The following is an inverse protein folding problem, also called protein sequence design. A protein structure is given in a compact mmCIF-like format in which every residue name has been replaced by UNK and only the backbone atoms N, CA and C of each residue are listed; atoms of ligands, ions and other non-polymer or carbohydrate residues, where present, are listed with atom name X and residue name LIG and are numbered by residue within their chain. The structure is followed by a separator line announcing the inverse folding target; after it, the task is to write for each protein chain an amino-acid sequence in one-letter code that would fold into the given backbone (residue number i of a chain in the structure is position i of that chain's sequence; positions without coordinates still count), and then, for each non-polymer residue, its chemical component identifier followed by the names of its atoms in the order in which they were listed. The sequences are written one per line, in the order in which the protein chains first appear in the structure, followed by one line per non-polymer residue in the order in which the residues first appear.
data_IF_990865043533
#
_entry.id   IF_990865043533
#
_cell.length_a   1.000
_cell.length_b   1.000
_cell.length_c   1.000
_cell.angle_alpha   90.00
_cell.angle_beta   90.00
_cell.angle_gamma   90.00
#
_symmetry.space_group_name_H-M   'P 1'
#
loop_
_entity.id
_entity.type
_entity.pdbx_description
1 polymer ?
#
# COMPACT_ATOMS: atom_id res chain seq x y z
N UNK A 1 -1.66 -81.05 -61.42
CA UNK A 1 -0.70 -80.06 -60.55
C UNK A 1 -0.37 -79.00 -61.77
N UNK A 2 -1.18 -77.64 -60.95
CA UNK A 2 -0.20 -77.09 -59.89
C UNK A 2 -1.08 -75.57 -59.90
N UNK A 3 -1.54 -75.55 -58.67
CA UNK A 3 -2.51 -74.52 -58.33
C UNK A 3 -1.61 -72.98 -58.16
N UNK A 4 -1.61 -72.64 -59.04
CA UNK A 4 -1.01 -71.10 -58.94
C UNK A 4 -1.36 -70.27 -57.77
N UNK A 5 -0.25 -69.61 -57.17
CA UNK A 5 -0.43 -69.22 -55.40
C UNK A 5 -1.20 -67.59 -55.43
N UNK A 6 -1.98 -67.65 -54.62
CA UNK A 6 -2.36 -66.58 -53.80
C UNK A 6 -1.31 -65.24 -54.07
N UNK A 7 -2.73 -64.86 -54.78
CA UNK A 7 -1.94 -62.91 -55.16
C UNK A 7 -2.48 -62.49 -53.63
N UNK A 8 -2.17 -62.63 -52.82
CA UNK A 8 -1.84 -61.10 -51.36
C UNK A 8 -2.04 -59.86 -52.53
N UNK A 9 -3.31 -59.33 -52.21
CA UNK A 9 -3.42 -57.83 -52.15
C UNK A 9 -2.80 -57.33 -51.11
N UNK A 10 -1.47 -56.69 -51.29
CA UNK A 10 -0.75 -55.37 -50.34
C UNK A 10 -2.32 -54.64 -50.40
N UNK A 11 -2.92 -54.78 -48.85
CA UNK A 11 -3.68 -53.34 -48.54
C UNK A 11 -2.74 -52.59 -48.58
N UNK A 12 -2.37 -51.66 -49.58
CA UNK A 12 -1.64 -50.57 -49.49
C UNK A 12 -2.38 -49.50 -48.12
N UNK A 13 -1.85 -49.75 -46.83
CA UNK A 13 -2.12 -48.82 -46.06
C UNK A 13 -2.26 -47.38 -46.47
N UNK A 14 -3.51 -47.04 -45.97
CA UNK A 14 -3.55 -45.46 -46.34
C UNK A 14 -2.81 -44.34 -46.10
N UNK A 15 -2.47 -43.84 -46.93
CA UNK A 15 -1.00 -42.84 -46.42
C UNK A 15 -1.76 -42.34 -45.16
N UNK A 16 -1.59 -41.85 -43.64
CA UNK A 16 -2.05 -41.05 -43.12
C UNK A 16 -2.28 -39.69 -43.93
N UNK A 17 -3.96 -39.43 -44.16
CA UNK A 17 -4.64 -38.02 -44.63
C UNK A 17 -4.25 -37.26 -43.75
N UNK A 18 -3.45 -36.54 -44.11
CA UNK A 18 -2.63 -35.31 -43.21
C UNK A 18 -4.34 -34.47 -43.15
N UNK A 19 -4.63 -34.40 -42.23
CA UNK A 19 -6.14 -33.77 -41.80
C UNK A 19 -5.72 -32.42 -41.74
N UNK A 20 -5.16 -31.87 -43.01
CA UNK A 20 -5.65 -30.05 -42.92
C UNK A 20 -6.31 -29.72 -41.96
N UNK A 21 -5.37 -28.65 -40.84
CA UNK A 21 -6.36 -28.23 -40.31
C UNK A 21 -7.81 -27.12 -40.74
N UNK A 22 -8.79 -27.23 -39.99
CA UNK A 22 -9.90 -26.32 -41.05
C UNK A 22 -9.34 -24.73 -41.23
N UNK A 23 -9.63 -24.25 -41.93
CA UNK A 23 -9.15 -23.02 -42.04
C UNK A 23 -9.47 -21.66 -41.44
N UNK A 24 -10.54 -22.27 -40.47
CA UNK A 24 -11.24 -21.42 -39.73
C UNK A 24 -10.21 -21.22 -37.88
N UNK A 25 -10.13 -22.31 -37.62
CA UNK A 25 -8.73 -22.17 -36.75
C UNK A 25 -7.79 -21.85 -36.02
N UNK A 26 -7.10 -21.43 -37.60
CA UNK A 26 -5.79 -20.45 -36.98
C UNK A 26 -6.14 -19.14 -36.62
N UNK A 27 -7.74 -18.40 -37.35
CA UNK A 27 -8.43 -17.25 -37.06
C UNK A 27 -8.96 -17.06 -35.57
N UNK A 28 -9.69 -18.51 -35.16
CA UNK A 28 -10.11 -18.48 -33.83
C UNK A 28 -8.58 -18.79 -33.17
N UNK A 29 -7.51 -19.32 -33.44
CA UNK A 29 -6.35 -18.91 -32.55
C UNK A 29 -6.17 -17.66 -32.69
N UNK A 30 -5.53 -17.01 -33.55
CA UNK A 30 -5.32 -15.86 -33.36
C UNK A 30 -6.25 -14.27 -32.77
N UNK A 31 -7.15 -14.82 -32.91
CA UNK A 31 -8.42 -13.86 -31.92
C UNK A 31 -8.77 -14.25 -31.04
N UNK A 32 -8.51 -15.82 -29.83
CA UNK A 32 -8.72 -15.62 -29.29
C UNK A 32 -6.58 -15.15 -28.02
N UNK A 33 -5.63 -15.01 -28.98
CA UNK A 33 -4.50 -14.43 -28.58
C UNK A 33 -4.38 -13.27 -28.56
N UNK A 34 -5.00 -12.72 -29.23
CA UNK A 34 -5.42 -10.82 -29.34
C UNK A 34 -6.32 -10.72 -28.43
N UNK A 35 -7.50 -11.40 -28.14
CA UNK A 35 -8.37 -11.14 -26.59
C UNK A 35 -7.74 -11.60 -25.09
N UNK A 36 -6.31 -12.87 -25.24
CA UNK A 36 -5.80 -12.83 -24.15
C UNK A 36 -5.01 -11.52 -23.78
N UNK A 37 -3.73 -11.22 -25.02
CA UNK A 37 -3.04 -10.09 -24.46
C UNK A 37 -3.66 -9.26 -24.78
N UNK A 38 -4.84 -8.48 -24.99
CA UNK A 38 -5.54 -7.68 -24.76
C UNK A 38 -6.51 -7.71 -23.61
N UNK A 39 -6.98 -8.50 -23.02
CA UNK A 39 -7.01 -8.98 -21.25
C UNK A 39 -5.62 -8.33 -20.35
N UNK A 40 -4.58 -8.78 -21.12
CA UNK A 40 -3.44 -9.10 -20.10
C UNK A 40 -3.05 -7.44 -19.95
N UNK A 41 -2.81 -6.88 -21.29
CA UNK A 41 -2.71 -5.49 -21.12
C UNK A 41 -3.41 -4.62 -20.32
N UNK A 42 -4.35 -4.80 -20.54
CA UNK A 42 -5.84 -3.97 -19.89
C UNK A 42 -6.10 -4.32 -18.26
N UNK A 43 -5.57 -4.96 -17.87
CA UNK A 43 -5.34 -5.62 -16.61
C UNK A 43 -4.00 -4.69 -15.73
N UNK A 44 -3.28 -5.14 -16.77
CA UNK A 44 -1.81 -4.22 -16.32
C UNK A 44 -1.89 -2.78 -16.56
N UNK A 45 -2.37 -2.10 -17.48
CA UNK A 45 -2.87 -0.77 -17.59
C UNK A 45 -3.88 -0.51 -16.19
N UNK A 46 -4.98 -1.43 -16.09
CA UNK A 46 -5.86 -0.84 -14.77
C UNK A 46 -5.23 -1.22 -13.67
N UNK A 47 -4.52 -2.05 -12.95
CA UNK A 47 -3.66 -2.05 -12.19
C UNK A 47 -2.71 -0.56 -11.64
N UNK A 48 -1.86 -0.13 -12.68
CA UNK A 48 -1.60 1.23 -12.73
C UNK A 48 -2.35 2.36 -12.56
N UNK A 49 -2.93 2.87 -13.46
CA UNK A 49 -4.13 3.66 -13.62
C UNK A 49 -5.18 3.94 -12.24
N UNK A 50 -5.67 2.57 -11.78
CA UNK A 50 -6.72 2.82 -10.58
C UNK A 50 -6.07 3.65 -9.88
N UNK A 51 -5.37 3.80 -9.36
CA UNK A 51 -4.44 4.77 -8.64
C UNK A 51 -4.69 6.01 -9.02
N UNK A 52 -4.60 6.37 -10.01
CA UNK A 52 -4.69 7.56 -10.97
C UNK A 52 -6.50 8.16 -10.89
N UNK A 53 -7.21 7.04 -11.41
CA UNK A 53 -8.71 7.59 -11.59
C UNK A 53 -8.97 7.66 -9.98
N UNK A 54 -8.73 6.96 -8.32
CA UNK A 54 -9.35 7.08 -7.58
C UNK A 54 -8.70 8.47 -7.22
N UNK A 55 -7.48 8.97 -7.71
CA UNK A 55 -6.77 10.25 -7.26
C UNK A 55 -7.30 11.42 -7.25
N UNK A 56 -7.83 10.84 -9.10
CA UNK A 56 -8.48 12.28 -9.45
C UNK A 56 -10.36 12.19 -8.98
N UNK A 57 -10.69 11.07 -8.95
CA UNK A 57 -11.67 11.32 -7.92
C UNK A 57 -12.00 12.06 -6.48
N UNK A 58 -11.29 11.93 -5.88
CA UNK A 58 -10.93 12.29 -4.80
C UNK A 58 -10.63 13.85 -4.86
N UNK A 59 -10.18 14.22 -5.75
CA UNK A 59 -9.88 15.26 -6.21
C UNK A 59 -10.84 16.41 -6.22
N UNK A 60 -11.97 15.61 -7.48
CA UNK A 60 -12.62 15.84 -7.76
C UNK A 60 -13.94 16.36 -6.68
N UNK A 61 -13.97 15.38 -6.25
CA UNK A 61 -14.42 15.51 -4.65
C UNK A 61 -14.54 16.96 -3.67
N UNK A 62 -13.55 16.85 -3.72
CA UNK A 62 -12.72 18.07 -2.83
C UNK A 62 -12.79 19.29 -3.46
N UNK A 63 -12.62 19.17 -5.16
CA UNK A 63 -13.06 20.54 -5.58
C UNK A 63 -14.33 21.05 -5.59
N UNK A 64 -15.16 19.87 -5.09
CA UNK A 64 -17.06 20.39 -5.23
C UNK A 64 -16.94 20.76 -3.70
N UNK A 65 -16.13 20.22 -2.77
CA UNK A 65 -17.06 20.31 -1.22
C UNK A 65 -15.69 21.92 -0.66
N UNK A 66 -14.83 22.46 -1.50
CA UNK A 66 -13.79 23.64 -1.34
C UNK A 66 -15.50 24.49 -2.01
N UNK A 67 -15.76 24.76 -3.15
CA UNK A 67 -16.88 25.66 -3.62
C UNK A 67 -17.26 26.48 -2.63
N UNK A 68 -18.05 25.90 -1.77
CA UNK A 68 -18.60 26.81 -1.25
C UNK A 68 -17.53 27.54 0.04
N UNK A 69 -16.39 27.21 0.53
CA UNK A 69 -15.20 27.90 1.09
C UNK A 69 -14.56 28.83 -0.37
N UNK A 70 -14.82 28.70 -1.42
CA UNK A 70 -13.75 29.85 -2.68
C UNK A 70 -15.04 30.46 -2.75
N UNK A 71 -16.52 30.64 -2.33
CA UNK A 71 -17.46 31.58 -2.94
C UNK A 71 -17.58 32.47 -1.76
N UNK A 72 -17.63 32.03 -0.77
CA UNK A 72 -17.34 33.01 0.96
C UNK A 72 -15.90 33.96 0.39
N UNK A 73 -15.04 33.48 0.16
CA UNK A 73 -13.62 34.57 -0.52
C UNK A 73 -13.53 35.24 -1.65
N UNK A 74 -14.69 34.65 -2.73
CA UNK A 74 -14.97 35.39 -4.25
C UNK A 74 -15.70 36.45 -3.68
N UNK A 75 -16.96 36.10 -2.73
CA UNK A 75 -18.03 37.98 -2.82
C UNK A 75 -16.40 38.63 -1.74
N UNK A 76 -15.68 38.72 -1.60
CA UNK A 76 -14.59 39.74 -1.11
C UNK A 76 -13.73 40.09 -2.14
N UNK A 77 -14.11 39.81 -3.07
CA UNK A 77 -13.45 40.42 -4.31
C UNK A 77 -11.92 39.60 -4.63
N UNK A 78 -12.01 38.35 -4.37
CA UNK A 78 -10.50 37.65 -4.60
C UNK A 78 -11.01 36.80 -5.72
N UNK A 79 -10.02 36.54 -6.66
CA UNK A 79 -10.04 35.40 -8.04
C UNK A 79 -10.45 34.03 -7.22
N UNK A 80 -10.83 33.22 -7.54
CA UNK A 80 -11.25 31.98 -7.71
C UNK A 80 -10.22 31.32 -7.30
N UNK A 81 -9.42 31.36 -8.16
CA UNK A 81 -8.15 30.43 -7.99
C UNK A 81 -7.02 30.93 -6.67
N UNK A 82 -7.42 32.16 -6.20
CA UNK A 82 -6.24 32.76 -5.33
C UNK A 82 -7.44 32.24 -3.67
N UNK A 83 -8.44 32.26 -4.02
CA UNK A 83 -9.76 32.07 -2.87
C UNK A 83 -9.08 30.31 -2.86
N UNK A 84 -9.07 29.38 -3.60
CA UNK A 84 -8.72 27.80 -3.64
C UNK A 84 -7.54 27.72 -3.02
N UNK A 85 -6.44 28.17 -3.42
CA UNK A 85 -4.95 28.19 -3.15
C UNK A 85 -4.70 28.49 -1.50
N UNK A 86 -5.86 29.74 -1.14
CA UNK A 86 -5.64 30.21 0.16
C UNK A 86 -6.23 28.76 1.51
N UNK A 87 -7.54 28.53 0.82
CA UNK A 87 -8.17 27.36 1.55
C UNK A 87 -7.18 25.87 1.74
N UNK A 88 -6.85 25.80 0.61
CA UNK A 88 -6.22 24.45 0.49
C UNK A 88 -4.57 24.78 1.29
N UNK A 89 -4.03 25.95 1.25
CA UNK A 89 -3.01 26.10 2.37
C UNK A 89 -3.50 26.25 3.56
N UNK A 90 -4.66 26.83 3.99
CA UNK A 90 -5.15 26.69 5.61
C UNK A 90 -5.45 25.63 5.81
N UNK A 91 -5.67 24.74 5.31
CA UNK A 91 -5.87 22.80 5.50
C UNK A 91 -4.49 22.66 5.62
N UNK A 92 -3.26 22.36 4.63
CA UNK A 92 -2.61 21.80 4.91
C UNK A 92 -1.79 22.61 5.88
N UNK A 93 -1.64 23.92 6.40
CA UNK A 93 -0.99 24.47 7.76
C UNK A 93 -1.45 23.68 8.95
N UNK A 94 -2.82 23.41 9.06
CA UNK A 94 -3.49 22.91 9.72
C UNK A 94 -3.22 21.22 10.18
N UNK A 95 -3.20 20.71 9.41
CA UNK A 95 -3.06 19.22 9.28
C UNK A 95 -1.22 19.05 9.48
N UNK A 96 -0.37 19.93 9.25
CA UNK A 96 1.16 20.09 9.25
C UNK A 96 1.57 20.43 10.79
N UNK A 97 0.64 21.02 11.26
CA UNK A 97 0.37 21.79 12.61
C UNK A 97 0.12 20.58 13.58
N UNK A 98 -1.25 20.30 13.39
CA UNK A 98 -1.51 19.04 14.38
C UNK A 98 -0.77 17.84 14.33
N UNK A 99 0.03 17.16 13.58
CA UNK A 99 0.80 16.29 13.30
C UNK A 99 1.70 16.80 14.08
N UNK A 100 3.01 17.88 13.90
CA UNK A 100 3.87 18.26 14.65
C UNK A 100 3.78 18.27 15.88
N UNK A 101 2.62 18.68 16.41
CA UNK A 101 2.47 19.18 17.92
C UNK A 101 2.06 17.19 18.98
N UNK A 102 0.99 16.53 17.58
CA UNK A 102 0.71 15.34 18.41
C UNK A 102 2.09 14.24 18.65
N UNK A 103 3.05 14.81 17.33
CA UNK A 103 4.47 13.75 16.83
C UNK A 103 5.01 14.27 18.58
N UNK A 104 5.21 15.69 18.96
CA UNK A 104 5.74 16.28 19.89
C UNK A 104 5.55 15.20 21.05
N UNK A 105 3.96 15.22 21.45
CA UNK A 105 3.84 14.84 22.62
C UNK A 105 3.52 13.88 22.85
N UNK A 106 3.54 12.73 22.02
CA UNK A 106 4.03 11.10 21.42
C UNK A 106 5.68 10.99 21.88
N UNK A 107 6.60 11.95 21.24
CA UNK A 107 7.95 11.61 21.66
C UNK A 107 8.38 11.94 22.98
N UNK A 108 7.67 12.47 23.61
CA UNK A 108 7.65 12.98 25.21
C UNK A 108 7.19 11.77 26.09
N UNK A 109 5.97 11.77 25.73
CA UNK A 109 5.54 10.52 26.62
C UNK A 109 6.40 9.64 26.30
N UNK A 110 7.01 8.88 25.13
CA UNK A 110 8.15 7.68 24.77
C UNK A 110 9.31 8.22 25.81
N UNK A 111 9.89 9.18 26.16
CA UNK A 111 11.08 9.50 26.36
C UNK A 111 10.96 9.63 28.12
N UNK A 112 10.00 9.94 28.51
CA UNK A 112 9.55 9.75 30.34
C UNK A 112 9.30 8.15 30.22
N UNK A 113 8.80 7.30 29.73
CA UNK A 113 9.04 5.95 29.94
C UNK A 113 10.32 5.39 29.20
N UNK A 114 11.03 6.18 28.80
CA UNK A 114 12.36 5.46 28.64
C UNK A 114 13.09 5.88 29.94
N UNK A 115 13.35 7.03 30.00
CA UNK A 115 13.76 7.87 31.37
C UNK A 115 13.82 7.05 32.94
N UNK A 116 12.59 6.52 33.43
CA UNK A 116 12.27 6.01 34.27
C UNK A 116 11.87 4.65 34.12
N UNK A 117 12.51 3.88 33.29
CA UNK A 117 12.54 2.45 32.50
C UNK A 117 12.48 1.68 34.31
N UNK A 118 13.66 2.03 35.30
CA UNK A 118 14.18 0.90 35.71
C UNK A 118 13.34 0.82 37.02
N UNK A 119 12.35 2.65 37.52
CA UNK A 119 11.29 2.49 38.33
C UNK A 119 10.19 2.09 38.00
N UNK A 120 9.84 1.86 36.70
CA UNK A 120 9.05 1.14 36.13
C UNK A 120 8.95 -0.23 36.27
N UNK A 121 10.33 -0.85 36.10
CA UNK A 121 10.61 -2.62 36.72
C UNK A 121 10.91 -2.80 37.83
N UNK A 122 11.08 -1.86 38.63
CA UNK A 122 10.73 -2.22 40.00
C UNK A 122 9.35 -2.11 40.65
N UNK A 123 8.64 -1.53 40.59
CA UNK A 123 7.72 -1.20 40.68
C UNK A 123 5.96 -2.49 40.33
N UNK A 124 6.18 -3.01 39.05
CA UNK A 124 6.09 -4.12 38.07
C UNK A 124 6.26 -5.34 38.89
N UNK A 125 7.81 -5.49 39.35
CA UNK A 125 8.13 -6.80 40.08
C UNK A 125 8.04 -6.47 41.41
N UNK A 126 7.57 -5.88 41.85
CA UNK A 126 6.95 -5.66 43.33
C UNK A 126 5.56 -6.09 43.20
N UNK A 127 4.94 -4.84 42.31
CA UNK A 127 3.50 -5.68 42.24
C UNK A 127 3.03 -7.41 42.26
N UNK A 128 4.27 -7.68 40.90
CA UNK A 128 3.83 -9.24 40.79
C UNK A 128 4.39 -10.01 41.87
N UNK A 129 5.87 -9.48 43.08
CA UNK A 129 6.31 -10.63 43.95
C UNK A 129 4.69 -10.28 45.30
N UNK A 130 4.07 -9.50 45.57
CA UNK A 130 3.32 -9.12 46.18
C UNK A 130 1.51 -9.83 46.06
N UNK A 131 1.37 -9.71 44.36
CA UNK A 131 -0.14 -10.24 44.11
C UNK A 131 -0.07 -11.95 43.85
N UNK A 132 1.01 -12.22 43.60
CA UNK A 132 1.43 -13.51 42.61
C UNK A 132 2.34 -14.41 43.64
N UNK A 133 2.53 -14.41 44.85
CA UNK A 133 3.55 -14.42 45.47
C UNK A 133 4.90 -15.38 44.44
N UNK A 134 5.42 -14.22 43.38
CA UNK A 134 6.47 -14.73 42.97
C UNK A 134 7.88 -14.12 43.16
N UNK A 135 8.86 -14.48 43.00
CA UNK A 135 10.25 -14.39 44.02
C UNK A 135 11.17 -13.91 42.85
N UNK A 136 10.65 -12.81 42.25
CA UNK A 136 11.59 -12.10 40.91
C UNK A 136 12.33 -10.60 41.72
N UNK A 137 13.97 -11.10 41.23
CA UNK A 137 14.13 -9.93 41.18
C UNK A 137 14.36 -8.84 40.19
N UNK A 138 14.30 -7.76 40.87
CA UNK A 138 14.08 -6.71 39.83
C UNK A 138 15.69 -5.94 39.16
N UNK A 139 16.83 -6.10 39.86
CA UNK A 139 18.15 -5.88 39.59
C UNK A 139 17.96 -7.13 38.00
N UNK A 140 17.62 -8.10 38.11
CA UNK A 140 18.36 -9.41 36.96
C UNK A 140 17.03 -8.65 35.92
N UNK A 141 15.75 -7.98 36.42
CA UNK A 141 15.32 -8.18 35.17
C UNK A 141 15.77 -6.53 34.77
N UNK A 142 15.38 -5.69 35.13
CA UNK A 142 16.92 -4.42 34.62
C UNK A 142 18.01 -4.62 33.47
N UNK A 143 18.80 -5.84 34.31
CA UNK A 143 20.19 -6.00 33.80
C UNK A 143 19.51 -6.89 31.92
N UNK A 144 18.35 -7.59 32.18
CA UNK A 144 18.23 -8.05 31.39
C UNK A 144 17.53 -6.93 30.11
N UNK A 145 16.83 -6.12 30.13
CA UNK A 145 16.67 -4.74 29.48
C UNK A 145 17.91 -4.24 29.00
N UNK A 146 19.09 -4.27 29.19
CA UNK A 146 20.12 -3.95 28.70
C UNK A 146 20.74 -4.69 27.91
N UNK A 147 20.46 -5.55 27.70
CA UNK A 147 20.84 -7.45 27.23
C UNK A 147 20.87 -7.04 25.41
N UNK A 148 21.95 -6.40 24.55
CA UNK A 148 21.98 -6.44 22.95
C UNK A 148 21.30 -7.39 22.25
N UNK A 149 21.24 -8.57 23.13
CA UNK A 149 20.24 -9.83 22.32
C UNK A 149 18.72 -10.15 23.07
N UNK A 150 18.56 -9.25 23.68
CA UNK A 150 17.63 -9.39 24.77
C UNK A 150 15.89 -9.03 24.09
N UNK A 151 15.25 -9.37 24.56
CA UNK A 151 13.87 -8.97 24.25
C UNK A 151 13.42 -7.67 23.70
N UNK A 152 14.20 -6.94 24.84
CA UNK A 152 13.78 -5.38 24.82
C UNK A 152 14.20 -4.92 23.07
N UNK A 153 15.95 -4.98 23.30
CA UNK A 153 16.49 -4.99 21.63
C UNK A 153 16.19 -5.36 20.01
N UNK A 154 15.53 -6.27 20.41
CA UNK A 154 14.51 -6.64 18.98
C UNK A 154 13.21 -5.97 19.39
N UNK A 155 12.38 -5.89 20.24
CA UNK A 155 11.28 -4.81 20.14
C UNK A 155 11.89 -3.61 19.47
N UNK A 156 12.91 -3.17 20.04
CA UNK A 156 13.45 -1.22 19.70
C UNK A 156 13.79 -1.46 18.41
N UNK A 157 14.44 -2.83 17.93
CA UNK A 157 14.41 -2.83 15.98
C UNK A 157 13.33 -2.70 15.49
N UNK A 158 12.37 -3.44 15.88
CA UNK A 158 11.27 -3.53 15.21
C UNK A 158 10.75 -2.62 15.28
N UNK A 159 10.24 -1.57 16.51
CA UNK A 159 10.32 -0.64 16.58
C UNK A 159 10.22 0.46 15.59
N UNK A 160 11.70 0.82 15.36
CA UNK A 160 12.97 1.53 14.42
C UNK A 160 12.14 1.04 12.80
N UNK A 161 12.54 -0.09 12.77
CA UNK A 161 12.34 -0.57 11.09
C UNK A 161 10.36 -0.23 10.95
N UNK A 162 9.82 -0.49 11.59
CA UNK A 162 8.15 0.05 11.49
C UNK A 162 8.24 1.64 11.55
N UNK A 163 8.95 2.64 11.99
CA UNK A 163 9.05 4.27 12.12
C UNK A 163 10.24 4.42 10.75
N UNK A 164 10.49 3.94 10.46
CA UNK A 164 11.37 4.27 9.05
C UNK A 164 10.42 3.77 7.89
N UNK A 165 9.73 2.51 7.87
CA UNK A 165 8.85 2.39 6.87
C UNK A 165 7.59 3.30 7.44
N UNK A 166 7.10 3.63 8.60
CA UNK A 166 6.46 5.15 8.40
C UNK A 166 6.68 6.35 8.17
N UNK A 167 8.00 6.52 7.63
CA UNK A 167 8.61 7.92 7.49
C UNK A 167 8.61 7.03 5.97
N UNK A 168 8.82 6.47 5.45
CA UNK A 168 8.90 6.21 3.87
C UNK A 168 7.22 6.40 3.40
N UNK A 169 6.14 5.71 4.20
CA UNK A 169 4.69 5.41 3.50
C UNK A 169 4.49 7.10 4.36
N UNK A 170 4.73 7.73 5.21
CA UNK A 170 3.90 9.54 4.84
C UNK A 170 4.84 9.81 3.90
N UNK A 171 6.10 9.78 3.28
CA UNK A 171 6.64 10.59 2.10
C UNK A 171 5.68 10.55 1.51
N UNK A 172 5.56 9.56 0.50
CA UNK A 172 4.48 8.61 -0.57
C UNK A 172 3.10 9.20 -0.33
N UNK A 173 2.63 9.57 1.32
CA UNK A 173 1.54 9.74 1.34
C UNK A 173 1.49 11.58 1.33
N UNK A 174 2.25 12.13 1.54
CA UNK A 174 2.64 13.74 1.45
C UNK A 174 2.59 13.55 -0.05
N UNK A 175 2.95 13.16 -0.86
CA UNK A 175 3.39 13.05 -2.29
C UNK A 175 2.07 12.78 -3.62
N UNK A 176 1.40 12.13 -2.38
CA UNK A 176 -0.10 11.71 -2.97
C UNK A 176 -0.87 12.82 -2.64
N UNK A 177 -1.15 13.32 -1.67
CA UNK A 177 -1.91 14.45 -0.87
C UNK A 177 -1.64 15.31 -1.78
N UNK A 178 -0.44 15.37 -1.92
CA UNK A 178 0.00 17.49 -2.72
C UNK A 178 -0.11 17.23 -4.29
N UNK A 179 -0.21 15.88 -4.92
CA UNK A 179 -0.72 15.30 -6.09
C UNK A 179 -2.32 15.50 -6.11
N UNK A 180 -3.23 15.38 -4.92
CA UNK A 180 -4.54 15.45 -4.98
C UNK A 180 -4.90 17.07 -4.81
N UNK A 181 -3.98 17.84 -4.21
CA UNK A 181 -4.42 19.04 -4.16
C UNK A 181 -4.17 20.24 -5.38
N UNK A 182 -2.97 19.32 -6.19
CA UNK A 182 -2.69 20.14 -7.54
C UNK A 182 -3.99 19.74 -8.46
N UNK A 183 -4.34 18.23 -8.36
CA UNK A 183 -5.33 18.26 -9.30
C UNK A 183 -6.69 18.75 -8.64
N UNK A 184 -6.69 18.86 -7.01
CA UNK A 184 -8.38 20.10 -6.65
C UNK A 184 -8.20 21.42 -7.57
N UNK A 185 -6.59 21.93 -7.23
CA UNK A 185 -6.66 23.46 -7.69
C UNK A 185 -6.80 23.27 -9.34
N UNK A 186 -6.68 22.60 -10.07
CA UNK A 186 -6.84 22.64 -11.90
C UNK A 186 -8.39 22.65 -11.92
N UNK A 187 -9.25 21.21 -10.86
CA UNK A 187 -10.42 21.22 -11.57
C UNK A 187 -11.31 22.48 -10.75
N UNK A 188 -10.65 22.98 -9.81
CA UNK A 188 -11.72 24.02 -8.66
C UNK A 188 -11.61 25.32 -9.55
#
# INVERSE_FOLDING_TARGET
MTKPLSTLKVVANDAPTQQSMPAWVPRAIVLLWIGFLGTFVARALWSRLAGFFVLLLISLFLALAIEPGTNRLARRGMSRGLATVIILFAVAVVVVGFVTVMGALVADQASQLADNRDQYATEVVGFLNDNFSTNLDAAEVIDSLDDPNGPVREFLNSQADRAVQLGVSAFSTLFQTFSILLFTFYLA
#
